data_IF_111747719621
#
_entry.id   IF_111747719621
#
_cell.length_a   1.000
_cell.length_b   1.000
_cell.length_c   1.000
_cell.angle_alpha   90.00
_cell.angle_beta   90.00
_cell.angle_gamma   90.00
#
_symmetry.space_group_name_H-M   'P 1'
#
loop_
_entity.id
_entity.type
_entity.pdbx_description
1 polymer ?
#
# COMPACT_ATOMS: atom_id res chain seq x y z
N UNK A 1 -30.95 13.48 -63.64
CA UNK A 1 -31.53 12.86 -63.41
C UNK A 1 -32.37 12.48 -62.17
N UNK A 2 -33.79 12.31 -62.12
CA UNK A 2 -34.50 11.78 -61.06
C UNK A 2 -34.33 12.48 -59.47
N UNK A 3 -35.08 13.49 -58.88
CA UNK A 3 -36.47 12.88 -58.80
C UNK A 3 -36.38 12.60 -58.03
N UNK A 4 -37.83 12.27 -56.94
CA UNK A 4 -38.53 12.85 -56.31
C UNK A 4 -38.33 12.96 -54.85
N UNK A 5 -39.09 13.87 -53.56
CA UNK A 5 -40.30 14.37 -53.18
C UNK A 5 -41.52 14.15 -53.10
N UNK A 6 -42.55 13.89 -52.60
CA UNK A 6 -42.70 14.87 -51.46
C UNK A 6 -43.32 15.01 -50.35
N UNK A 7 -43.77 16.50 -49.20
CA UNK A 7 -44.44 15.93 -48.00
C UNK A 7 -46.44 15.99 -47.94
N UNK A 8 -46.14 15.76 -46.64
CA UNK A 8 -47.73 16.64 -46.26
C UNK A 8 -48.37 15.53 -45.17
N UNK A 9 -48.43 15.53 -44.08
CA UNK A 9 -49.00 16.86 -43.03
C UNK A 9 -50.64 17.12 -42.84
N UNK A 10 -51.27 17.83 -41.86
CA UNK A 10 -52.58 17.74 -40.94
C UNK A 10 -52.88 16.80 -39.76
N UNK A 11 -53.66 17.49 -39.31
CA UNK A 11 -54.47 18.98 -38.17
C UNK A 11 -54.85 18.47 -37.31
N UNK A 12 -54.89 19.68 -35.94
CA UNK A 12 -56.30 19.72 -34.69
C UNK A 12 -55.67 20.10 -33.55
N UNK A 13 -55.77 21.23 -33.01
CA UNK A 13 -56.64 22.28 -32.48
C UNK A 13 -57.80 21.14 -31.86
N UNK A 14 -58.00 21.74 -30.73
CA UNK A 14 -57.90 23.01 -30.07
C UNK A 14 -58.60 22.77 -28.12
N UNK A 15 -58.21 23.58 -27.83
CA UNK A 15 -58.43 24.24 -26.24
C UNK A 15 -57.65 25.42 -25.44
N UNK A 16 -58.11 26.46 -25.15
CA UNK A 16 -57.93 27.17 -24.03
C UNK A 16 -58.36 27.52 -22.76
N UNK A 17 -57.46 27.50 -21.53
CA UNK A 17 -57.70 28.23 -20.28
C UNK A 17 -56.29 28.85 -20.06
N UNK A 18 -57.01 30.36 -19.55
CA UNK A 18 -55.65 31.18 -18.93
C UNK A 18 -55.78 30.93 -17.41
N UNK A 19 -54.72 31.15 -16.69
CA UNK A 19 -54.60 31.24 -15.84
C UNK A 19 -53.30 32.51 -15.22
N UNK A 20 -53.76 33.52 -13.90
CA UNK A 20 -52.81 34.43 -13.95
C UNK A 20 -51.71 34.21 -13.38
N UNK A 21 -50.53 35.21 -14.49
CA UNK A 21 -49.59 35.66 -13.94
C UNK A 21 -49.22 36.29 -12.51
N UNK A 22 -49.02 35.69 -11.01
CA UNK A 22 -48.65 36.36 -9.80
C UNK A 22 -46.94 36.84 -9.88
N UNK A 23 -46.74 37.89 -10.00
CA UNK A 23 -45.30 38.25 -10.01
C UNK A 23 -44.67 38.17 -8.14
N UNK A 24 -43.45 36.96 -8.44
CA UNK A 24 -42.73 36.89 -6.98
C UNK A 24 -41.96 38.14 -6.89
N UNK A 25 -42.11 38.46 -5.20
CA UNK A 25 -40.90 39.24 -4.81
C UNK A 25 -39.53 39.81 -4.97
N UNK A 26 -39.29 40.73 -5.41
CA UNK A 26 -38.05 41.16 -5.11
C UNK A 26 -36.83 40.52 -3.90
N UNK A 27 -36.44 38.84 -4.57
CA UNK A 27 -35.38 39.08 -4.10
C UNK A 27 -33.83 39.74 -4.00
N UNK A 28 -33.74 39.88 -2.31
CA UNK A 28 -32.82 40.90 -1.93
C UNK A 28 -31.10 39.88 -2.29
N UNK A 29 -30.52 40.44 -3.09
CA UNK A 29 -29.47 40.36 -3.30
C UNK A 29 -28.34 39.92 -2.04
N UNK A 30 -28.02 38.51 -1.98
CA UNK A 30 -26.89 38.45 -0.65
C UNK A 30 -25.53 38.94 -1.50
N UNK A 31 -24.53 39.52 -1.00
CA UNK A 31 -23.22 39.89 -1.43
C UNK A 31 -22.66 38.11 -2.18
N UNK A 32 -21.96 39.35 -3.21
CA UNK A 32 -21.62 37.86 -3.48
C UNK A 32 -19.86 37.39 -3.12
N UNK A 33 -20.08 36.56 -2.27
CA UNK A 33 -18.88 36.16 -1.35
C UNK A 33 -17.64 35.25 -2.74
N UNK A 34 -16.62 35.62 -2.80
CA UNK A 34 -15.84 35.41 -3.88
C UNK A 34 -15.67 33.40 -3.61
N UNK A 35 -16.26 32.90 -4.27
CA UNK A 35 -15.70 31.51 -3.96
C UNK A 35 -13.99 31.22 -4.27
N UNK A 36 -13.76 30.79 -3.25
CA UNK A 36 -12.36 30.18 -3.62
C UNK A 36 -11.61 29.77 -4.76
N UNK A 37 -10.79 29.76 -5.50
CA UNK A 37 -10.56 29.18 -6.91
C UNK A 37 -9.81 27.60 -6.60
N UNK A 38 -10.98 26.67 -7.02
CA UNK A 38 -10.53 25.41 -6.85
C UNK A 38 -9.30 25.40 -7.58
N UNK A 39 -8.33 25.15 -6.45
CA UNK A 39 -7.09 24.68 -7.00
C UNK A 39 -7.04 23.14 -7.49
N UNK A 40 -7.39 23.05 -8.71
CA UNK A 40 -7.50 21.89 -8.80
C UNK A 40 -5.83 21.01 -9.06
N UNK A 41 -5.49 20.40 -8.07
CA UNK A 41 -3.87 19.99 -7.95
C UNK A 41 -3.78 19.00 -8.87
N UNK A 42 -2.87 19.66 -9.85
CA UNK A 42 -2.50 19.01 -11.24
C UNK A 42 -2.39 17.63 -11.14
N UNK A 43 -2.80 16.44 -11.59
CA UNK A 43 -2.28 14.95 -11.38
C UNK A 43 -0.52 14.59 -11.81
N UNK A 44 -0.21 13.94 -10.44
CA UNK A 44 1.50 13.90 -10.84
C UNK A 44 1.56 12.90 -11.69
N UNK A 45 2.89 12.84 -12.49
CA UNK A 45 2.81 12.43 -14.15
C UNK A 45 3.52 11.05 -13.66
N UNK A 46 3.05 9.62 -14.86
CA UNK A 46 3.18 8.91 -14.57
C UNK A 46 4.88 7.93 -13.85
N UNK A 47 5.91 8.46 -14.07
CA UNK A 47 7.10 8.37 -13.33
C UNK A 47 6.69 8.74 -12.01
N UNK A 48 6.37 10.29 -11.96
CA UNK A 48 6.35 10.35 -10.13
C UNK A 48 5.67 9.55 -9.29
N UNK A 49 4.58 8.98 -9.98
CA UNK A 49 4.03 7.84 -9.19
C UNK A 49 4.51 6.42 -8.93
N UNK A 50 5.46 6.24 -10.29
CA UNK A 50 5.92 5.12 -10.22
C UNK A 50 7.35 5.16 -9.10
N UNK A 51 7.84 6.40 -8.85
CA UNK A 51 8.92 6.86 -8.01
C UNK A 51 8.67 6.40 -6.23
N UNK A 52 7.34 6.93 -6.84
CA UNK A 52 6.26 7.00 -5.18
C UNK A 52 5.70 5.28 -4.75
N UNK A 53 5.78 4.68 -6.31
CA UNK A 53 5.43 3.10 -5.64
C UNK A 53 6.41 2.47 -5.09
N UNK A 54 7.80 2.77 -5.98
CA UNK A 54 9.31 2.14 -5.46
C UNK A 54 9.43 2.60 -3.94
N UNK A 55 9.16 4.00 -3.31
CA UNK A 55 9.11 4.17 -2.07
C UNK A 55 8.37 3.22 -0.98
N UNK A 56 6.75 3.66 -1.46
CA UNK A 56 6.10 2.73 -0.34
C UNK A 56 6.79 1.49 -0.44
N UNK A 57 7.05 0.57 -1.65
CA UNK A 57 7.75 -0.76 -1.38
C UNK A 57 9.00 -0.98 -0.59
N UNK A 58 10.02 0.03 -0.86
CA UNK A 58 10.94 0.08 0.24
C UNK A 58 10.69 0.57 1.84
N UNK A 59 9.88 1.31 2.24
CA UNK A 59 9.30 1.67 3.71
C UNK A 59 8.63 0.71 4.36
N UNK A 60 8.11 0.37 3.39
CA UNK A 60 6.97 -1.07 4.17
C UNK A 60 7.68 -2.26 4.07
N UNK A 61 9.17 -2.84 3.50
CA UNK A 61 9.97 -3.65 3.74
C UNK A 61 10.84 -2.96 4.42
N UNK A 62 11.32 -2.18 4.83
CA UNK A 62 11.58 -1.73 5.72
C UNK A 62 11.38 -1.80 7.14
N UNK A 63 9.96 -1.04 7.21
CA UNK A 63 9.05 -1.04 8.38
C UNK A 63 9.14 -3.01 8.82
N UNK A 64 8.85 -3.93 7.83
CA UNK A 64 8.68 -5.07 8.65
C UNK A 64 9.96 -5.65 8.74
N UNK A 65 11.70 -5.10 7.92
CA UNK A 65 12.23 -6.08 8.36
C UNK A 65 13.00 -5.61 9.44
N UNK A 66 12.79 -4.63 9.90
CA UNK A 66 13.08 -3.46 11.26
C UNK A 66 12.77 -3.83 12.64
N UNK A 67 11.49 -4.13 12.63
CA UNK A 67 10.65 -4.93 13.42
C UNK A 67 11.01 -6.38 13.59
N UNK A 68 11.33 -6.86 12.78
CA UNK A 68 11.95 -8.36 13.43
C UNK A 68 13.36 -8.20 13.48
N UNK A 69 14.59 -7.35 12.63
CA UNK A 69 15.40 -7.34 13.14
C UNK A 69 15.90 -6.97 14.90
N UNK A 70 14.52 -6.24 15.51
CA UNK A 70 14.46 -5.42 16.72
C UNK A 70 14.26 -6.21 17.79
N UNK A 71 13.54 -7.96 17.42
CA UNK A 71 13.40 -9.04 18.12
C UNK A 71 14.59 -9.75 18.27
N UNK A 72 15.15 -10.19 17.34
CA UNK A 72 16.13 -10.36 17.27
C UNK A 72 17.12 -9.60 18.03
N UNK A 73 17.09 -8.69 18.19
CA UNK A 73 18.61 -7.80 19.00
C UNK A 73 17.97 -7.74 20.41
N UNK A 74 16.46 -7.64 20.75
CA UNK A 74 16.16 -8.13 22.53
C UNK A 74 16.42 -9.63 22.77
N UNK A 75 16.45 -11.13 21.70
CA UNK A 75 16.98 -11.90 22.15
C UNK A 75 17.71 -11.97 21.98
N UNK A 76 18.97 -11.61 21.52
CA UNK A 76 19.98 -11.18 21.73
C UNK A 76 20.70 -10.41 23.06
N UNK A 77 19.69 -9.84 23.88
CA UNK A 77 19.88 -8.96 24.92
C UNK A 77 20.16 -7.60 24.89
N UNK A 78 20.65 -7.05 23.38
CA UNK A 78 20.66 -6.03 22.92
C UNK A 78 19.46 -4.86 22.80
N UNK A 79 18.86 -4.78 23.46
CA UNK A 79 17.41 -4.04 23.89
C UNK A 79 17.67 -3.01 23.57
N UNK A 80 18.56 -2.18 23.95
CA UNK A 80 18.52 -0.63 22.59
C UNK A 80 18.69 -0.46 21.59
N UNK A 81 19.39 -1.77 20.69
CA UNK A 81 19.42 -2.45 19.40
C UNK A 81 17.71 -2.27 19.42
N UNK A 82 17.38 -3.16 19.76
CA UNK A 82 15.78 -3.88 19.33
C UNK A 82 15.03 -2.03 19.29
N UNK A 83 15.05 -1.85 20.60
CA UNK A 83 13.88 -0.33 20.34
C UNK A 83 14.61 0.73 19.37
N UNK A 84 15.90 0.77 18.99
CA UNK A 84 16.07 1.63 17.77
C UNK A 84 15.52 1.10 16.63
N UNK A 85 15.94 -0.14 16.59
CA UNK A 85 15.19 -0.41 15.51
C UNK A 85 13.69 -0.46 15.36
N UNK A 86 12.54 -1.00 16.32
CA UNK A 86 11.28 -0.41 16.11
C UNK A 86 10.86 1.09 16.20
N UNK A 87 12.13 1.98 16.70
CA UNK A 87 11.33 3.12 16.58
C UNK A 87 12.06 3.58 14.59
N UNK A 88 12.82 3.24 14.76
CA UNK A 88 13.09 3.91 13.17
C UNK A 88 12.09 2.63 11.89
N UNK A 89 11.55 1.48 11.84
CA UNK A 89 10.50 0.73 11.32
C UNK A 89 9.42 1.79 11.59
N UNK A 90 8.79 2.66 12.69
CA UNK A 90 7.49 3.03 12.97
C UNK A 90 7.81 4.66 11.99
N UNK A 91 9.06 4.89 11.93
CA UNK A 91 9.12 6.36 10.96
C UNK A 91 8.93 6.11 9.61
N UNK A 92 9.31 4.90 8.99
CA UNK A 92 9.07 4.53 7.65
C UNK A 92 7.66 4.07 7.82
N UNK A 93 6.58 3.72 8.34
CA UNK A 93 5.75 3.12 8.23
C UNK A 93 4.42 4.63 8.45
N UNK A 94 5.10 5.14 9.29
CA UNK A 94 3.67 6.16 9.89
C UNK A 94 4.37 8.05 9.40
N UNK A 95 5.40 7.79 9.32
CA UNK A 95 5.70 9.01 8.33
C UNK A 95 6.64 9.23 7.06
N UNK A 96 6.94 8.18 6.66
CA UNK A 96 7.49 7.85 4.88
C UNK A 96 6.71 7.66 3.75
N UNK A 97 6.15 6.23 4.32
CA UNK A 97 5.00 5.59 3.44
C UNK A 97 3.67 6.24 3.85
N UNK A 98 3.58 6.87 4.57
CA UNK A 98 2.50 7.62 4.62
C UNK A 98 2.07 9.07 4.37
N UNK A 99 3.08 9.87 3.82
CA UNK A 99 3.14 10.63 3.04
C UNK A 99 3.60 10.12 1.64
N UNK A 100 4.15 9.38 1.23
CA UNK A 100 4.03 8.58 -0.30
C UNK A 100 2.59 8.54 -0.61
N UNK A 101 1.94 7.73 0.04
CA UNK A 101 0.37 7.46 -0.16
C UNK A 101 -0.40 8.39 -0.20
N UNK A 102 -0.28 9.46 0.79
CA UNK A 102 -0.99 10.53 0.45
C UNK A 102 -0.56 11.04 -0.97
N UNK A 103 0.67 11.44 -1.33
CA UNK A 103 1.10 11.78 -2.26
C UNK A 103 0.27 11.20 -4.02
N UNK A 104 0.56 10.10 -3.70
CA UNK A 104 0.39 8.68 -4.75
C UNK A 104 -1.13 8.86 -4.51
N UNK A 105 -2.38 9.36 -3.90
CA UNK A 105 -3.57 9.30 -4.11
C UNK A 105 -4.11 7.41 -3.40
N UNK A 106 -3.32 7.24 -2.93
CA UNK A 106 -3.66 5.33 -2.36
C UNK A 106 -4.96 5.53 -2.09
N UNK A 107 -5.33 6.31 -0.39
CA UNK A 107 -6.46 5.75 -0.04
C UNK A 107 -7.74 6.42 -0.25
N UNK A 108 -8.17 5.87 -1.33
CA UNK A 108 -10.07 6.28 -1.54
C UNK A 108 -11.02 5.97 -0.74
N UNK A 109 -12.04 6.35 -1.14
CA UNK A 109 -13.47 5.63 -0.78
C UNK A 109 -13.05 4.20 -0.35
N UNK A 110 -14.20 3.46 0.65
CA UNK A 110 -14.21 2.09 1.01
C UNK A 110 -14.24 1.16 -0.25
N UNK A 111 -14.80 1.72 -0.65
CA UNK A 111 -15.68 1.07 -2.00
C UNK A 111 -14.24 0.86 -3.11
N UNK A 112 -13.97 1.94 -3.30
CA UNK A 112 -12.68 1.69 -4.23
C UNK A 112 -11.64 0.86 -3.74
N UNK A 113 -10.88 1.08 -2.44
CA UNK A 113 -9.86 0.69 -1.69
C UNK A 113 -10.60 -0.92 -1.69
N UNK A 114 -11.71 -1.67 -1.28
CA UNK A 114 -12.00 -3.09 -1.52
C UNK A 114 -11.99 -3.52 -3.13
N UNK A 115 -12.16 -2.57 -3.84
CA UNK A 115 -12.05 -2.86 -5.40
C UNK A 115 -10.10 -2.77 -5.85
N UNK A 116 -9.51 -2.20 -5.47
CA UNK A 116 -8.22 -2.15 -5.48
C UNK A 116 -7.13 -3.04 -5.13
N UNK A 117 -7.75 -3.85 -3.78
CA UNK A 117 -7.21 -5.01 -2.90
C UNK A 117 -7.90 -6.46 -3.55
N UNK A 118 -9.40 -6.04 -3.92
CA UNK A 118 -9.74 -7.75 -4.94
C UNK A 118 -9.07 -7.77 -6.37
N UNK A 119 -8.32 -6.64 -6.92
CA UNK A 119 -7.58 -6.68 -8.11
C UNK A 119 -6.22 -7.42 -7.75
N UNK A 120 -5.57 -7.09 -6.70
CA UNK A 120 -4.13 -7.68 -6.29
C UNK A 120 -4.31 -8.68 -5.79
N UNK A 121 -5.38 -8.75 -4.88
CA UNK A 121 -5.52 -10.56 -4.69
C UNK A 121 -5.95 -11.64 -5.33
N UNK A 122 -7.05 -11.18 -6.62
CA UNK A 122 -6.90 -11.64 -7.44
C UNK A 122 -5.86 -12.26 -8.44
N UNK A 123 -4.76 -11.37 -8.64
CA UNK A 123 -3.42 -11.47 -9.26
C UNK A 123 -2.58 -12.06 -8.28
N UNK A 124 -2.50 -11.93 -7.10
CA UNK A 124 -1.82 -12.98 -6.45
C UNK A 124 -1.98 -14.46 -5.99
N UNK A 125 -3.58 -14.36 -6.01
CA UNK A 125 -4.27 -15.96 -5.66
C UNK A 125 -3.86 -16.68 -7.51
N UNK A 126 -4.16 -15.89 -8.58
CA UNK A 126 -4.43 -16.72 -9.89
C UNK A 126 -2.79 -16.91 -10.66
N UNK A 127 -2.13 -15.59 -10.26
CA UNK A 127 -0.86 -15.31 -11.37
C UNK A 127 0.32 -15.82 -10.48
N UNK A 128 0.59 -14.71 -9.39
CA UNK A 128 1.90 -14.88 -8.95
C UNK A 128 2.58 -15.89 -8.01
N UNK A 129 1.47 -16.15 -6.74
CA UNK A 129 1.49 -16.94 -5.85
C UNK A 129 1.74 -18.08 -6.81
N UNK A 130 1.04 -18.37 -7.48
CA UNK A 130 0.93 -20.16 -8.17
C UNK A 130 1.93 -20.14 -8.82
N UNK A 131 3.05 -19.52 -10.41
CA UNK A 131 4.00 -19.22 -10.86
C UNK A 131 4.92 -19.68 -9.72
N UNK A 132 5.48 -18.80 -8.46
CA UNK A 132 6.11 -19.05 -7.52
C UNK A 132 6.11 -19.90 -6.87
N UNK A 133 4.75 -20.75 -6.57
CA UNK A 133 5.02 -22.22 -6.26
C UNK A 133 5.08 -23.31 -7.04
N UNK A 134 5.39 -23.14 -8.64
CA UNK A 134 5.64 -24.08 -9.80
C UNK A 134 7.28 -23.83 -10.16
N UNK A 135 7.66 -22.37 -9.84
CA UNK A 135 9.00 -22.71 -10.61
C UNK A 135 9.89 -22.62 -9.27
N UNK A 136 9.49 -23.09 -7.63
CA UNK A 136 9.82 -23.56 -6.72
C UNK A 136 10.03 -24.70 -6.97
N UNK A 137 8.87 -25.28 -7.17
CA UNK A 137 8.93 -26.88 -7.48
C UNK A 137 9.56 -27.58 -8.61
N UNK A 138 10.14 -26.49 -9.42
CA UNK A 138 11.18 -27.08 -10.81
C UNK A 138 12.44 -26.83 -9.90
N UNK A 139 13.16 -26.05 -9.36
CA UNK A 139 14.37 -25.61 -8.38
C UNK A 139 14.55 -26.49 -7.44
N UNK A 140 13.85 -27.21 -7.19
CA UNK A 140 13.56 -28.75 -5.71
C UNK A 140 13.59 -27.64 -4.98
N UNK A 141 13.15 -26.37 -4.16
CA UNK A 141 12.96 -25.57 -3.15
C UNK A 141 11.48 -25.88 -2.71
N UNK A 142 11.16 -27.48 -2.36
CA UNK A 142 9.87 -27.55 -1.77
C UNK A 142 9.21 -27.04 -0.87
N UNK A 143 9.95 -26.56 0.19
CA UNK A 143 9.10 -25.67 1.16
C UNK A 143 8.70 -24.52 0.55
N UNK A 144 9.25 -23.64 -0.35
CA UNK A 144 8.55 -22.73 -0.95
C UNK A 144 7.76 -22.84 -1.71
N UNK A 145 7.73 -23.83 -2.78
CA UNK A 145 6.47 -24.43 -3.56
C UNK A 145 5.35 -24.35 -2.23
N UNK A 146 5.63 -25.55 -1.07
CA UNK A 146 4.21 -25.16 0.06
C UNK A 146 4.03 -24.17 0.31
N UNK A 147 4.90 -23.09 1.14
CA UNK A 147 4.34 -21.91 1.60
C UNK A 147 3.89 -21.09 0.15
N UNK A 148 4.14 -21.08 -0.92
CA UNK A 148 3.53 -19.97 -1.87
C UNK A 148 2.41 -20.75 -2.30
N UNK A 149 1.96 -21.84 -1.92
CA UNK A 149 0.99 -22.55 -2.14
C UNK A 149 -0.32 -22.20 -1.00
N UNK A 150 0.42 -22.07 -0.06
CA UNK A 150 -0.74 -21.76 1.83
C UNK A 150 -1.04 -20.22 1.10
N UNK A 151 0.13 -19.20 0.73
CA UNK A 151 0.24 -18.03 0.70
C UNK A 151 -1.32 -17.52 -0.68
N UNK A 152 -0.99 -18.61 -1.63
CA UNK A 152 -2.01 -18.69 -2.67
C UNK A 152 -3.27 -19.06 -2.16
N UNK A 153 -3.66 -19.71 -1.12
CA UNK A 153 -4.99 -19.95 -0.86
C UNK A 153 -5.56 -19.21 -0.03
N UNK A 154 -4.96 -18.55 0.59
CA UNK A 154 -5.25 -17.29 1.68
C UNK A 154 -5.50 -15.99 0.93
N UNK A 155 -4.70 -15.51 -0.32
CA UNK A 155 -5.34 -14.33 -0.63
C UNK A 155 -6.75 -14.83 -1.28
N UNK A 156 -6.90 -15.86 -1.90
CA UNK A 156 -8.38 -16.60 -2.28
C UNK A 156 -9.34 -16.24 -1.52
N UNK A 157 -9.02 -16.49 -0.06
CA UNK A 157 -9.89 -15.82 0.99
C UNK A 157 -10.17 -14.45 1.34
N UNK A 158 -9.18 -13.82 1.04
CA UNK A 158 -9.19 -12.32 1.31
C UNK A 158 -10.07 -11.59 0.33
N UNK A 159 -9.61 -11.96 -0.95
CA UNK A 159 -10.13 -11.80 -2.04
C UNK A 159 -11.60 -11.73 -2.18
N UNK A 160 -12.29 -12.88 -1.52
CA UNK A 160 -13.57 -13.26 -1.74
C UNK A 160 -14.16 -12.48 -0.17
N UNK A 161 -13.78 -12.27 0.98
CA UNK A 161 -14.06 -11.43 2.16
C UNK A 161 -13.89 -9.68 1.75
N UNK A 162 -13.22 -9.72 0.94
CA UNK A 162 -12.97 -8.46 0.27
C UNK A 162 -14.34 -8.07 -0.76
N UNK A 163 -14.45 -9.35 -1.27
CA UNK A 163 -16.38 -9.14 -2.52
C UNK A 163 -17.41 -8.55 -1.86
N UNK A 164 -17.44 -9.81 -0.64
CA UNK A 164 -18.62 -9.71 0.48
C UNK A 164 -18.43 -8.35 1.12
N UNK A 165 -17.25 -7.42 1.22
CA UNK A 165 -17.29 -6.38 2.21
C UNK A 165 -17.54 -5.41 0.73
N UNK A 166 -17.37 -5.32 -0.40
CA UNK A 166 -18.03 -4.24 -1.57
C UNK A 166 -19.54 -4.84 -1.47
N UNK A 167 -19.80 -5.83 -1.84
CA UNK A 167 -21.09 -6.10 -1.89
C UNK A 167 -21.70 -5.21 -1.02
N UNK A 168 -21.45 -5.35 0.69
CA UNK A 168 -22.20 -4.60 1.75
C UNK A 168 -21.97 -3.03 1.58
N UNK A 169 -21.01 -2.56 1.41
CA UNK A 169 -20.81 -1.26 1.62
C UNK A 169 -21.14 -0.75 0.29
N UNK A 170 -21.55 -1.43 -0.62
CA UNK A 170 -22.59 -0.58 -1.99
C UNK A 170 -23.97 -0.88 -1.89
N UNK A 171 -24.51 -2.03 -1.17
CA UNK A 171 -25.65 -1.75 -0.75
C UNK A 171 -26.29 -1.67 0.01
N UNK A 172 -25.93 -1.56 1.25
CA UNK A 172 -26.37 -1.53 2.70
C UNK A 172 -27.06 -2.26 3.58
N UNK A 173 -26.63 -3.65 3.15
CA UNK A 173 -27.44 -4.84 3.41
C UNK A 173 -25.96 -6.13 3.07
N UNK A 174 -26.69 -7.04 4.34
CA UNK A 174 -25.58 -8.19 4.87
C UNK A 174 -24.95 -7.81 5.34
N UNK A 175 -23.60 -8.53 5.99
CA UNK A 175 -22.62 -8.01 7.12
C UNK A 175 -21.35 -8.51 6.40
N UNK A 176 -20.75 -7.50 6.87
CA UNK A 176 -19.08 -7.30 6.73
C UNK A 176 -18.47 -8.80 7.71
N UNK A 177 -17.22 -9.71 6.42
CA UNK A 177 -16.80 -10.86 7.42
C UNK A 177 -15.92 -10.64 8.51
N UNK A 178 -16.13 -11.51 9.33
CA UNK A 178 -15.32 -11.53 10.83
C UNK A 178 -13.98 -11.12 9.82
N UNK A 179 -12.88 -10.52 10.87
CA UNK A 179 -11.25 -10.74 10.41
C UNK A 179 -10.80 -12.11 10.27
N UNK A 180 -9.44 -12.53 9.26
CA UNK A 180 -9.19 -13.83 9.89
C UNK A 180 -8.08 -13.46 11.28
N UNK A 181 -7.18 -14.45 11.46
CA UNK A 181 -6.74 -14.38 12.63
C UNK A 181 -5.03 -15.15 11.67
N UNK A 182 -4.06 -14.39 11.89
CA UNK A 182 -3.07 -14.50 11.40
C UNK A 182 -2.17 -16.08 12.41
N UNK A 183 -1.81 -16.78 11.82
CA UNK A 183 -0.83 -17.67 12.51
C UNK A 183 0.60 -16.74 12.86
N UNK A 184 0.91 -16.47 13.79
CA UNK A 184 2.12 -15.84 14.02
C UNK A 184 3.55 -16.94 13.79
N UNK A 185 4.37 -16.52 12.51
CA UNK A 185 5.83 -17.37 12.54
C UNK A 185 6.67 -16.66 12.89
N UNK A 186 7.27 -17.35 14.04
CA UNK A 186 8.46 -16.96 14.84
C UNK A 186 9.68 -17.09 13.74
N UNK A 187 10.38 -15.55 13.61
CA UNK A 187 11.35 -15.64 12.51
C UNK A 187 12.73 -15.62 13.50
N UNK A 188 13.21 -16.84 13.49
CA UNK A 188 14.97 -16.95 14.21
C UNK A 188 15.42 -16.36 12.77
N UNK A 189 16.42 -16.22 13.80
CA UNK A 189 17.81 -15.77 13.28
C UNK A 189 18.37 -16.80 12.12
N UNK A 190 19.53 -16.92 10.81
CA UNK A 190 19.54 -18.07 10.28
C UNK A 190 20.38 -17.28 9.19
N UNK A 191 20.59 -19.12 8.02
CA UNK A 191 20.75 -18.43 6.61
C UNK A 191 19.95 -19.10 6.03
N UNK A 192 19.76 -18.63 4.33
CA UNK A 192 18.73 -18.79 3.57
C UNK A 192 18.32 -20.26 3.51
N UNK A 193 16.92 -21.06 3.56
CA UNK A 193 16.54 -22.36 3.50
C UNK A 193 16.16 -22.60 2.11
N UNK A 194 16.40 -22.05 1.07
CA UNK A 194 16.43 -22.08 -0.52
C UNK A 194 17.50 -21.82 -0.89
N UNK A 195 18.05 -22.72 -2.14
CA UNK A 195 19.26 -22.73 -2.92
C UNK A 195 19.02 -21.88 -4.06
N UNK A 196 17.99 -21.96 -5.12
CA UNK A 196 17.98 -21.53 -6.50
C UNK A 196 17.77 -20.04 -6.55
N UNK A 197 18.42 -19.33 -7.32
CA UNK A 197 18.72 -17.38 -7.68
C UNK A 197 17.17 -17.31 -7.83
N UNK A 198 16.42 -18.05 -8.31
CA UNK A 198 14.86 -17.67 -9.07
C UNK A 198 14.07 -18.02 -7.78
N UNK A 199 14.08 -19.10 -7.31
CA UNK A 199 13.48 -18.96 -5.57
C UNK A 199 13.53 -17.88 -4.32
N UNK A 200 14.72 -17.51 -4.32
CA UNK A 200 15.16 -16.22 -3.61
C UNK A 200 14.83 -14.80 -4.51
N UNK A 201 15.17 -14.89 -5.91
CA UNK A 201 14.12 -13.10 -6.34
C UNK A 201 12.92 -13.71 -6.13
N UNK A 202 12.17 -14.55 -5.99
CA UNK A 202 10.56 -14.35 -5.72
C UNK A 202 9.96 -14.65 -4.76
N UNK A 203 10.83 -15.05 -3.66
CA UNK A 203 10.58 -14.66 -2.54
C UNK A 203 11.01 -13.07 -1.71
N UNK A 204 12.23 -12.76 -2.81
CA UNK A 204 12.29 -10.78 -2.44
C UNK A 204 11.26 -10.26 -3.11
N UNK A 205 10.91 -10.56 -4.02
CA UNK A 205 9.53 -9.79 -4.88
C UNK A 205 8.34 -10.30 -3.75
N UNK A 206 7.72 -11.27 -3.32
CA UNK A 206 6.40 -11.29 -2.55
C UNK A 206 6.68 -10.65 -1.33
N UNK A 207 8.02 -10.88 -0.46
CA UNK A 207 7.86 -10.34 1.05
C UNK A 207 8.11 -8.54 0.57
N UNK A 208 8.24 -7.70 -0.40
CA UNK A 208 8.13 -6.29 -1.02
C UNK A 208 6.46 -6.07 -1.63
N UNK A 209 6.01 -7.29 -1.62
CA UNK A 209 4.49 -7.18 -1.78
C UNK A 209 3.87 -7.37 -0.51
N UNK A 210 4.04 -8.46 0.01
CA UNK A 210 3.46 -8.38 1.81
C UNK A 210 3.26 -7.34 2.48
N UNK A 211 4.55 -6.74 2.69
CA UNK A 211 5.31 -5.32 3.54
C UNK A 211 4.07 -4.57 2.96
N UNK A 212 4.07 -4.51 1.34
CA UNK A 212 2.95 -3.31 1.19
C UNK A 212 1.70 -3.64 1.57
N UNK A 213 1.16 -4.90 1.14
CA UNK A 213 -0.27 -5.14 1.53
C UNK A 213 -0.52 -4.85 2.57
N UNK A 214 -0.09 -4.87 3.51
CA UNK A 214 0.10 -4.72 5.66
C UNK A 214 0.03 -3.71 5.41
N UNK A 215 0.82 -2.82 4.87
CA UNK A 215 0.58 -1.00 5.00
C UNK A 215 -0.25 -0.32 4.62
N UNK A 216 -0.63 -1.06 2.87
CA UNK A 216 -2.53 -0.14 2.59
C UNK A 216 -3.22 -0.88 3.13
N UNK A 217 -3.18 -2.39 3.94
CA UNK A 217 -4.57 -2.37 4.64
C UNK A 217 -4.52 -1.65 6.14
N UNK A 218 -3.49 -1.43 6.54
CA UNK A 218 -3.45 -0.92 8.12
C UNK A 218 -4.06 0.69 7.41
N UNK A 219 -3.77 1.45 6.52
CA UNK A 219 -4.54 2.63 5.81
C UNK A 219 -5.47 3.19 5.47
N UNK A 220 -5.85 1.54 4.91
CA UNK A 220 -7.26 1.54 4.44
C UNK A 220 -8.28 1.06 5.90
N UNK A 221 -7.90 0.51 6.47
CA UNK A 221 -8.61 0.32 8.03
C UNK A 221 -8.58 1.62 8.72
N UNK A 222 -7.71 2.75 8.67
CA UNK A 222 -7.91 3.85 9.21
C UNK A 222 -8.67 4.76 8.38
N UNK A 223 -9.19 4.56 7.49
CA UNK A 223 -10.30 5.38 6.82
C UNK A 223 -11.28 5.10 6.42
N UNK A 224 -11.71 3.56 6.93
CA UNK A 224 -12.61 2.81 7.39
C UNK A 224 -13.32 3.22 8.87
N UNK A 225 -12.20 3.18 9.77
CA UNK A 225 -12.49 3.90 11.28
C UNK A 225 -12.99 5.35 10.47
N UNK A 226 -12.27 6.42 10.21
CA UNK A 226 -12.77 7.84 9.78
C UNK A 226 -14.52 8.18 9.32
N UNK A 227 -14.80 7.09 8.75
CA UNK A 227 -15.64 7.16 7.67
C UNK A 227 -16.96 6.25 8.37
N UNK A 228 -16.85 5.55 9.72
CA UNK A 228 -17.80 5.03 10.91
C UNK A 228 -17.93 3.52 10.30
N UNK A 229 -16.96 2.79 9.49
CA UNK A 229 -17.49 1.56 9.15
C UNK A 229 -16.16 0.92 10.30
N UNK A 230 -16.71 0.67 11.38
CA UNK A 230 -15.61 -0.48 12.52
C UNK A 230 -15.13 -1.65 11.81
N UNK A 231 -16.47 -2.44 11.84
CA UNK A 231 -16.31 -3.64 10.67
C UNK A 231 -15.88 -3.88 9.64
N UNK A 232 -15.14 -2.95 8.84
CA UNK A 232 -14.55 -3.40 7.60
C UNK A 232 -13.51 -2.90 8.03
N UNK A 233 -12.89 -2.17 8.91
CA UNK A 233 -11.69 -1.39 9.76
C UNK A 233 -11.16 -2.72 10.19
N UNK A 234 -11.88 -3.66 11.06
CA UNK A 234 -11.34 -4.98 11.58
C UNK A 234 -10.52 -5.63 10.61
N UNK A 235 -11.91 -5.95 9.41
CA UNK A 235 -11.47 -6.97 8.50
C UNK A 235 -9.83 -6.76 8.13
N UNK A 236 -9.33 -5.20 7.73
CA UNK A 236 -8.56 -4.89 7.08
C UNK A 236 -7.60 -5.04 8.17
N UNK A 237 -7.26 -4.68 9.40
CA UNK A 237 -6.52 -4.84 10.33
C UNK A 237 -6.39 -6.69 10.89
N UNK A 238 -7.43 -7.31 10.70
CA UNK A 238 -6.68 -8.64 10.49
C UNK A 238 -6.25 -9.32 9.22
N UNK A 239 -6.72 -8.91 8.22
CA UNK A 239 -5.91 -9.13 6.81
C UNK A 239 -4.62 -8.86 6.74
N UNK A 240 -4.37 -7.95 7.09
CA UNK A 240 -2.97 -6.68 7.57
C UNK A 240 -2.15 -7.44 8.38
N UNK A 241 -2.85 -8.58 9.33
CA UNK A 241 -1.67 -8.92 10.60
C UNK A 241 -1.60 -10.23 9.57
N UNK A 242 -2.14 -11.22 8.75
CA UNK A 242 -1.51 -12.21 7.94
C UNK A 242 -0.59 -11.99 7.21
N UNK A 243 -1.00 -11.13 5.64
CA UNK A 243 0.97 -10.44 5.53
C UNK A 243 1.89 -10.52 5.76
N UNK A 244 1.76 -10.05 7.27
CA UNK A 244 2.56 -8.99 7.93
C UNK A 244 3.22 -10.24 8.63
N UNK A 245 2.55 -11.06 9.69
CA UNK A 245 2.92 -11.80 10.37
C UNK A 245 2.77 -13.63 10.31
N UNK A 246 2.58 -13.47 9.32
CA UNK A 246 2.52 -15.03 8.71
C UNK A 246 3.08 -15.58 7.50
N UNK A 247 2.34 -14.21 6.74
CA UNK A 247 3.01 -14.40 4.99
C UNK A 247 4.74 -14.22 4.85
N UNK A 248 5.12 -12.70 5.57
CA UNK A 248 5.57 -12.12 5.03
C UNK A 248 7.01 -13.10 5.94
N UNK A 249 6.47 -13.07 7.54
CA UNK A 249 7.10 -13.43 8.30
C UNK A 249 7.57 -15.54 7.57
N UNK A 250 6.86 -15.86 7.38
CA UNK A 250 7.09 -17.10 6.98
C UNK A 250 8.26 -17.21 5.88
N UNK A 251 8.00 -15.87 4.64
CA UNK A 251 9.16 -15.97 3.51
C UNK A 251 10.42 -15.50 4.24
N UNK A 252 10.35 -14.54 5.23
CA UNK A 252 11.69 -14.02 5.92
C UNK A 252 12.34 -15.20 6.81
N UNK A 253 11.66 -16.39 7.11
CA UNK A 253 12.12 -17.87 7.58
C UNK A 253 12.74 -18.58 6.36
N UNK A 254 12.10 -18.58 5.03
CA UNK A 254 13.07 -19.05 3.81
C UNK A 254 14.17 -18.18 3.53
N UNK A 255 13.76 -17.14 3.15
CA UNK A 255 14.76 -16.43 2.78
C UNK A 255 16.06 -16.07 3.73
N UNK A 256 16.13 -16.44 5.04
CA UNK A 256 17.69 -16.26 5.55
C UNK A 256 17.33 -14.43 6.24
N UNK A 257 16.27 -14.18 6.44
CA UNK A 257 16.19 -12.27 6.06
C UNK A 257 17.07 -11.71 7.73
N UNK A 258 16.69 -12.44 8.46
CA UNK A 258 17.24 -12.26 9.86
C UNK A 258 18.46 -12.90 10.23
N UNK A 259 19.72 -12.13 10.87
CA UNK A 259 20.72 -12.52 10.97
C UNK A 259 21.24 -12.14 12.17
N UNK A 260 22.66 -11.84 12.78
CA UNK A 260 22.64 -11.95 13.90
C UNK A 260 22.90 -10.53 14.42
N UNK A 261 22.26 -9.37 15.04
CA UNK A 261 21.80 -7.79 15.57
C UNK A 261 23.33 -6.87 14.61
N UNK A 262 24.78 -7.66 15.01
CA UNK A 262 25.90 -6.81 14.19
C UNK A 262 25.23 -7.00 12.58
N UNK A 263 24.86 -7.75 12.02
CA UNK A 263 24.53 -8.23 10.46
C UNK A 263 23.93 -7.44 10.39
N UNK A 264 22.51 -7.62 10.90
CA UNK A 264 21.45 -6.60 10.76
C UNK A 264 21.54 -5.03 10.90
N UNK A 265 22.44 -4.72 11.84
CA UNK A 265 22.68 -3.19 11.78
C UNK A 265 23.77 -3.44 10.47
N UNK A 266 24.42 -3.71 9.57
CA UNK A 266 25.32 -3.51 8.64
C UNK A 266 24.23 -3.43 7.29
N UNK A 267 23.57 -4.52 7.47
CA UNK A 267 22.56 -4.50 6.39
C UNK A 267 21.36 -3.10 6.13
N UNK A 268 21.22 -2.64 7.39
CA UNK A 268 20.55 -1.60 7.47
C UNK A 268 21.03 -0.27 7.26
N UNK A 269 22.37 0.06 7.65
CA UNK A 269 23.15 1.05 7.18
C UNK A 269 23.45 0.97 5.76
N UNK A 270 23.96 0.31 5.46
CA UNK A 270 23.76 -0.03 3.99
C UNK A 270 22.47 0.57 2.91
N UNK A 271 21.54 -0.07 3.36
CA UNK A 271 20.00 0.65 2.92
C UNK A 271 19.88 2.01 2.82
N UNK A 272 20.16 2.25 4.25
CA UNK A 272 19.37 3.75 4.65
C UNK A 272 20.49 4.48 3.81
N UNK A 273 22.23 4.32 3.63
CA UNK A 273 22.94 5.10 2.79
C UNK A 273 22.42 5.07 1.38
N UNK A 274 22.57 3.91 0.80
CA UNK A 274 21.78 4.11 -0.47
C UNK A 274 20.35 5.01 -0.84
N UNK A 275 19.67 4.63 0.05
CA UNK A 275 18.20 5.59 -0.05
C UNK A 275 18.60 7.13 0.21
N UNK A 276 19.35 7.53 1.13
CA UNK A 276 20.05 8.28 1.36
C UNK A 276 20.75 9.78 0.50
N UNK A 277 21.67 9.08 -0.29
CA UNK A 277 22.84 9.11 -1.07
C UNK A 277 22.20 8.84 -2.83
N UNK A 278 21.55 8.31 -3.24
CA UNK A 278 20.88 7.98 -4.36
C UNK A 278 19.71 7.60 -4.82
N UNK A 279 18.82 7.22 -4.04
CA UNK A 279 17.70 6.74 -4.67
C UNK A 279 16.57 8.00 -4.48
N UNK A 280 16.76 8.10 -3.23
CA UNK A 280 15.95 9.32 -3.08
C UNK A 280 16.02 10.88 -3.40
N UNK A 281 17.21 10.95 -4.12
CA UNK A 281 18.01 12.35 -4.38
C UNK A 281 17.68 12.32 -6.09
N UNK A 282 18.06 10.98 -6.41
CA UNK A 282 17.58 10.82 -8.17
C UNK A 282 15.80 10.93 -8.21
N UNK A 283 15.05 10.46 -7.26
CA UNK A 283 13.69 10.38 -7.00
C UNK A 283 13.62 12.11 -7.57
N UNK A 284 13.82 12.70 -6.16
CA UNK A 284 13.42 14.20 -6.06
C UNK A 284 13.78 15.00 -7.44
N UNK A 285 15.14 15.10 -8.31
CA UNK A 285 15.71 15.13 -9.17
C UNK A 285 14.57 14.75 -10.36
N UNK A 286 13.94 13.94 -11.05
CA UNK A 286 12.51 13.22 -11.66
C UNK A 286 11.47 13.95 -11.44
N UNK A 287 10.98 13.99 -10.21
CA UNK A 287 9.83 14.96 -9.68
C UNK A 287 10.23 16.44 -9.95
N UNK A 288 11.04 17.16 -9.58
CA UNK A 288 11.32 18.12 -9.81
C UNK A 288 11.20 18.83 -11.57
N UNK A 289 12.45 17.81 -12.14
CA UNK A 289 12.00 18.15 -13.68
C UNK A 289 10.82 18.29 -14.23
N UNK A 290 9.92 17.41 -13.45
CA UNK A 290 8.38 17.55 -14.78
C UNK A 290 7.42 18.68 -13.74
N UNK A 291 7.67 19.13 -12.71
CA UNK A 291 7.63 20.16 -11.87
C UNK A 291 6.41 19.63 -11.09
N UNK A 292 6.34 18.42 -10.55
CA UNK A 292 5.91 17.79 -9.41
C UNK A 292 6.34 17.89 -7.97
N UNK A 293 6.38 19.34 -7.35
CA UNK A 293 7.37 20.07 -6.56
C UNK A 293 7.20 19.42 -5.10
N UNK A 294 5.72 18.91 -4.48
CA UNK A 294 5.79 18.24 -3.22
C UNK A 294 6.23 16.99 -3.40
N UNK A 295 6.43 15.84 -4.26
CA UNK A 295 6.51 15.03 -4.59
C UNK A 295 8.42 14.97 -4.68
N UNK A 296 8.69 16.10 -5.07
CA UNK A 296 10.12 16.18 -4.63
C UNK A 296 10.78 16.88 -3.53
N UNK A 297 9.80 17.38 -2.80
CA UNK A 297 10.20 17.68 -1.35
C UNK A 297 10.14 16.39 -0.59
N UNK A 298 9.00 15.80 -0.49
CA UNK A 298 9.21 14.44 0.13
C UNK A 298 10.43 13.57 -0.41
N UNK A 299 10.53 13.49 -1.43
CA UNK A 299 11.94 12.35 -1.21
C UNK A 299 12.96 13.18 -1.03
N UNK A 300 13.35 14.16 -0.76
CA UNK A 300 14.38 15.15 -0.03
C UNK A 300 14.67 15.42 1.25
N UNK A 301 13.10 15.17 2.22
CA UNK A 301 12.98 15.10 3.59
C UNK A 301 13.52 13.73 3.40
N UNK A 302 12.86 12.47 3.04
CA UNK A 302 12.98 11.38 3.03
C UNK A 302 14.50 11.03 3.24
N UNK A 303 15.41 11.37 2.65
CA UNK A 303 16.82 11.08 2.15
C UNK A 303 17.39 12.37 3.59
N UNK A 304 17.04 13.06 3.74
CA UNK A 304 17.29 13.65 5.26
C UNK A 304 17.38 12.71 6.39
N UNK A 305 16.64 12.11 6.02
CA UNK A 305 15.81 11.51 7.62
C UNK A 305 16.53 9.98 6.95
N UNK A 306 16.55 9.45 5.99
CA UNK A 306 17.65 7.71 5.93
C UNK A 306 19.21 8.37 6.33
N UNK A 307 19.48 9.49 6.39
CA UNK A 307 21.18 10.12 6.47
C UNK A 307 21.03 9.92 8.38
N UNK A 308 19.95 9.88 8.79
CA UNK A 308 20.14 10.32 10.68
C UNK A 308 19.73 8.39 10.69
N UNK A 309 18.56 7.95 10.06
CA UNK A 309 19.21 6.11 10.42
C UNK A 309 20.32 5.57 10.20
N UNK A 310 20.72 5.53 9.05
CA UNK A 310 22.14 5.33 8.76
C UNK A 310 23.27 5.68 10.12
N UNK A 311 23.24 6.97 10.61
CA UNK A 311 23.85 7.70 11.68
C UNK A 311 23.69 6.75 12.50
N UNK A 312 22.56 6.53 12.80
CA UNK A 312 22.12 5.92 14.37
C UNK A 312 22.64 4.37 14.56
N UNK A 313 22.12 3.70 13.48
CA UNK A 313 22.49 2.19 13.11
C UNK A 313 23.88 2.08 13.30
N UNK A 314 25.16 3.27 12.31
CA UNK A 314 26.34 3.13 12.89
C UNK A 314 26.63 3.51 13.97
N UNK A 315 26.03 4.40 14.96
CA UNK A 315 26.45 4.71 16.03
C UNK A 315 25.76 3.68 17.14
N UNK A 316 24.94 2.43 16.63
CA UNK A 316 24.92 1.49 17.79
C UNK A 316 25.75 0.05 17.36
N UNK A 317 26.14 0.26 15.67
CA UNK A 317 27.10 -0.75 15.31
C UNK A 317 28.40 -0.64 15.69
N UNK A 318 28.88 0.57 16.32
CA UNK A 318 30.10 1.25 16.96
C UNK A 318 29.92 0.80 18.47
N UNK A 319 28.99 0.33 19.03
CA UNK A 319 28.92 -0.22 20.17
C UNK A 319 28.13 -1.29 20.94
N UNK A 320 28.57 -2.22 19.72
CA UNK A 320 28.28 -3.35 19.91
C UNK A 320 30.28 -3.95 19.71
N UNK A 321 30.03 -4.35 20.92
CA UNK A 321 31.42 -5.43 21.50
C UNK A 321 31.37 -6.75 20.57
#
# INVERSE_FOLDING_TARGET
MFHHSIRTLLVGLCALTAASQAAPAPAVAAPAGSRPAAHTARALRAQTLADLTTAMKGEAFAHASYDLYGAQADSAAHTAVGRLFRTTAQTELNEHLLEAATLAGVVGTNAANLRQAISGETYEHQVMYRGFAAQARQDGDTKAAELFTEIAADEGRHRDAFRTALAVVTSGRGTIPAPPTAKTVPVAAGLPKVRAARTKTDLDTAMHGEALAYAKYMLFAAQAKRTGHPALARLWEGTAAVELHEHFAGEAVLAGLVHTTRKNLNKAVAGERSEATSIYPGFAQRAKAVGDTSAAAYFRNTAADEARHAAAFQAALNRLH
#
